data_IF_675091919725
#
_entry.id   IF_675091919725
#
_cell.length_a   1.000
_cell.length_b   1.000
_cell.length_c   1.000
_cell.angle_alpha   90.00
_cell.angle_beta   90.00
_cell.angle_gamma   90.00
#
_symmetry.space_group_name_H-M   'P 1'
#
loop_
_entity.id
_entity.type
_entity.pdbx_description
1 polymer ?
#
# COMPACT_ATOMS: atom_id res chain seq x y z
N UNK A 1 -19.86 10.55 -5.66
CA UNK A 1 -20.94 10.82 -4.68
C UNK A 1 -22.22 11.04 -5.37
N UNK A 2 -23.26 10.74 -4.78
CA UNK A 2 -24.90 11.21 -5.42
C UNK A 2 -24.85 12.45 -4.73
N UNK A 3 -25.72 13.86 -5.75
CA UNK A 3 -25.66 15.01 -5.33
C UNK A 3 -26.76 15.18 -4.41
N UNK A 4 -27.21 14.10 -4.28
CA UNK A 4 -28.46 14.49 -3.30
C UNK A 4 -28.56 12.97 -2.29
N UNK A 5 -29.18 12.95 -1.30
CA UNK A 5 -29.49 12.15 0.03
C UNK A 5 -30.29 11.52 -0.25
N UNK A 6 -30.31 9.95 -0.98
CA UNK A 6 -31.58 9.38 -1.68
C UNK A 6 -31.92 8.47 -0.04
N UNK A 7 -32.97 8.96 0.39
CA UNK A 7 -33.29 8.59 2.06
C UNK A 7 -34.45 7.46 1.65
N UNK A 8 -34.60 6.94 0.67
CA UNK A 8 -35.93 5.78 0.23
C UNK A 8 -35.60 4.98 -0.69
N UNK A 9 -35.57 3.87 -0.72
CA UNK A 9 -35.00 2.59 -1.83
C UNK A 9 -35.98 3.20 -3.10
N UNK A 10 -37.44 3.20 -2.74
CA UNK A 10 -38.04 3.58 -3.55
C UNK A 10 -37.95 4.45 -4.15
N UNK A 11 -37.63 5.89 -4.03
CA UNK A 11 -36.95 7.38 -4.87
C UNK A 11 -35.52 6.83 -5.30
N UNK A 12 -35.05 5.99 -5.31
CA UNK A 12 -33.91 5.39 -5.89
C UNK A 12 -34.26 4.68 -7.05
N UNK A 13 -35.44 4.04 -6.75
CA UNK A 13 -35.85 3.11 -8.02
C UNK A 13 -36.69 3.90 -9.03
N UNK A 14 -37.46 5.13 -8.37
CA UNK A 14 -38.17 5.91 -9.67
C UNK A 14 -36.86 6.74 -10.38
N UNK A 15 -36.30 7.06 -9.42
CA UNK A 15 -35.24 8.26 -10.72
C UNK A 15 -34.06 7.37 -11.58
N UNK A 16 -33.83 5.98 -10.83
CA UNK A 16 -33.13 5.15 -11.51
C UNK A 16 -33.78 5.33 -12.97
N UNK A 17 -35.44 4.51 -13.00
CA UNK A 17 -36.13 4.20 -14.58
C UNK A 17 -36.33 5.46 -14.92
N UNK A 18 -36.04 6.50 -14.43
CA UNK A 18 -36.63 8.08 -15.01
C UNK A 18 -34.89 8.47 -15.62
N UNK A 19 -33.90 8.05 -15.64
CA UNK A 19 -32.73 8.07 -16.02
C UNK A 19 -31.93 9.95 -14.97
N UNK A 20 -32.57 10.23 -13.81
CA UNK A 20 -32.59 10.99 -13.23
C UNK A 20 -31.37 10.98 -12.17
N UNK A 21 -31.00 9.85 -12.44
CA UNK A 21 -29.82 9.81 -11.44
C UNK A 21 -28.42 10.20 -11.63
N UNK A 22 -28.20 11.86 -11.77
CA UNK A 22 -26.66 12.10 -12.04
C UNK A 22 -26.29 11.98 -11.15
N UNK A 23 -25.01 11.52 -11.47
CA UNK A 23 -23.59 11.11 -10.11
C UNK A 23 -22.87 12.19 -11.03
N UNK A 24 -22.10 13.01 -10.08
CA UNK A 24 -21.23 14.02 -10.43
C UNK A 24 -19.62 12.85 -10.17
N UNK A 25 -19.75 13.38 -11.57
CA UNK A 25 -17.67 12.34 -11.62
C UNK A 25 -17.04 13.32 -10.71
N UNK A 26 -16.23 12.69 -9.68
CA UNK A 26 -15.34 13.05 -9.10
C UNK A 26 -13.94 12.72 -9.56
N UNK A 27 -13.24 13.51 -10.53
CA UNK A 27 -11.79 13.12 -11.04
C UNK A 27 -11.05 13.76 -9.54
N UNK A 28 -10.26 12.48 -9.29
CA UNK A 28 -9.29 12.41 -8.34
C UNK A 28 -7.96 12.97 -8.61
N UNK A 29 -7.61 12.59 -9.91
CA UNK A 29 -6.53 12.66 -10.79
C UNK A 29 -7.02 13.25 -12.13
N UNK A 30 -6.50 14.76 -12.34
CA UNK A 30 -6.65 15.19 -13.71
C UNK A 30 -5.73 15.58 -14.63
N UNK A 31 -5.70 14.90 -15.81
CA UNK A 31 -4.11 15.45 -16.90
C UNK A 31 -3.00 15.42 -16.14
N UNK A 32 -2.78 14.46 -15.43
CA UNK A 32 -1.25 14.37 -14.83
C UNK A 32 -0.45 13.49 -15.85
N UNK A 33 1.07 14.35 -15.78
CA UNK A 33 1.86 13.43 -16.86
C UNK A 33 2.81 14.17 -16.39
N UNK A 34 4.03 12.93 -15.60
CA UNK A 34 5.32 13.13 -15.35
C UNK A 34 6.28 12.24 -15.79
N UNK A 35 7.70 12.30 -15.48
CA UNK A 35 8.47 10.64 -15.92
C UNK A 35 9.76 11.45 -14.44
N UNK A 36 9.53 9.71 -14.06
CA UNK A 36 11.21 9.88 -13.08
C UNK A 36 11.86 9.08 -13.60
N UNK A 37 13.26 9.04 -13.97
CA UNK A 37 14.38 8.27 -14.38
C UNK A 37 14.88 7.95 -13.43
N UNK A 38 15.66 6.56 -13.83
CA UNK A 38 16.47 5.75 -12.98
C UNK A 38 18.10 7.00 -11.63
N UNK A 39 17.35 6.37 -10.69
CA UNK A 39 18.40 7.01 -10.01
C UNK A 39 17.87 8.64 -9.16
N UNK A 40 16.51 8.96 -9.87
CA UNK A 40 15.93 10.01 -9.12
C UNK A 40 15.52 9.51 -7.53
N UNK A 41 15.12 10.48 -7.05
CA UNK A 41 13.99 10.98 -5.93
C UNK A 41 13.24 12.20 -5.83
N UNK A 42 12.05 11.66 -5.99
CA UNK A 42 10.94 12.93 -6.52
C UNK A 42 9.72 12.82 -5.34
N UNK A 43 9.58 13.81 -4.61
CA UNK A 43 8.69 14.30 -3.20
C UNK A 43 7.59 14.88 -4.35
N UNK A 44 5.94 14.01 -3.57
CA UNK A 44 4.76 14.90 -3.91
C UNK A 44 4.04 15.37 -2.82
N UNK A 45 3.83 16.97 -3.27
CA UNK A 45 3.64 17.89 -2.16
C UNK A 45 2.46 18.47 -2.67
N UNK A 46 1.53 18.24 -1.54
CA UNK A 46 -0.14 18.56 -1.53
C UNK A 46 -0.91 18.61 -0.49
N UNK A 47 -2.01 19.31 -0.17
CA UNK A 47 -3.00 19.35 0.91
C UNK A 47 -3.74 18.25 0.80
N UNK A 48 -4.39 17.85 2.08
CA UNK A 48 -5.26 16.60 2.21
C UNK A 48 -6.25 16.25 1.43
N UNK A 49 -6.62 15.43 0.55
CA UNK A 49 -7.49 15.19 -0.69
C UNK A 49 -6.87 16.02 -2.13
N UNK A 50 -5.60 16.15 -2.03
CA UNK A 50 -5.26 16.24 -3.13
C UNK A 50 -4.76 15.38 -4.71
N UNK A 51 -5.30 13.77 -4.16
CA UNK A 51 -5.14 12.70 -4.80
C UNK A 51 -3.74 12.21 -4.53
N UNK A 52 -2.56 12.98 -3.83
CA UNK A 52 -1.26 12.09 -3.65
C UNK A 52 -1.64 10.56 -3.58
N UNK A 53 -1.80 9.98 -2.41
CA UNK A 53 -2.16 8.54 -2.45
C UNK A 53 -2.93 7.39 -3.63
N UNK A 54 -3.87 8.36 -4.62
CA UNK A 54 -4.67 7.74 -5.32
C UNK A 54 -3.24 7.54 -6.60
N UNK A 55 -2.78 8.95 -6.98
CA UNK A 55 -1.31 8.82 -7.73
C UNK A 55 -0.76 7.92 -7.47
N UNK A 56 0.24 7.55 -5.94
CA UNK A 56 0.83 6.50 -5.82
C UNK A 56 0.05 4.73 -6.23
N UNK A 57 -0.92 5.13 -5.35
CA UNK A 57 -1.58 3.90 -5.74
C UNK A 57 -2.29 3.24 -6.84
N UNK A 58 -2.21 4.42 -7.88
CA UNK A 58 -2.16 4.14 -10.08
C UNK A 58 -1.32 3.46 -10.18
N UNK A 59 0.23 4.44 -9.95
CA UNK A 59 1.43 4.29 -10.29
C UNK A 59 2.12 2.30 -9.63
N UNK A 60 1.65 1.81 -8.72
CA UNK A 60 1.47 0.43 -8.47
C UNK A 60 0.94 -0.42 -8.70
N UNK A 61 -0.27 0.25 -9.74
CA UNK A 61 -1.12 -0.88 -10.24
C UNK A 61 -2.34 -1.47 -9.50
N UNK A 62 -2.23 -1.07 -8.07
CA UNK A 62 -3.85 -0.90 -7.19
C UNK A 62 -4.88 -0.41 -7.39
N UNK A 63 -4.72 0.77 -8.26
CA UNK A 63 -6.00 1.40 -9.14
C UNK A 63 -5.62 1.63 -10.64
N UNK A 64 -6.94 1.28 -11.56
CA UNK A 64 -6.54 1.29 -13.01
C UNK A 64 -6.69 2.64 -12.96
N UNK A 65 -6.37 3.48 -13.85
CA UNK A 65 -6.56 4.93 -14.69
C UNK A 65 -7.70 5.06 -15.79
N UNK A 66 -8.58 5.96 -15.44
CA UNK A 66 -9.73 5.33 -16.56
C UNK A 66 -9.08 5.85 -17.75
N UNK A 67 -8.52 7.05 -17.76
CA UNK A 67 -7.76 7.58 -19.02
C UNK A 67 -6.21 7.06 -18.81
N UNK A 68 -5.36 7.82 -20.28
CA UNK A 68 -3.88 7.46 -19.86
C UNK A 68 -3.23 6.85 -19.71
N UNK A 69 -1.95 6.27 -19.69
CA UNK A 69 -1.21 5.04 -19.36
C UNK A 69 -0.28 5.27 -18.83
N UNK A 70 0.10 4.49 -17.97
CA UNK A 70 1.27 4.49 -16.77
C UNK A 70 1.54 3.43 -17.10
N UNK A 71 3.36 3.48 -17.50
CA UNK A 71 4.11 2.76 -17.58
C UNK A 71 5.43 2.78 -16.55
N UNK A 72 5.41 1.34 -16.36
CA UNK A 72 6.26 1.33 -15.53
C UNK A 72 7.47 0.10 -15.38
N UNK A 73 8.64 0.67 -15.60
CA UNK A 73 9.95 -0.41 -16.03
C UNK A 73 10.76 -0.84 -14.51
N UNK A 74 10.77 -1.85 -13.92
CA UNK A 74 11.47 -2.55 -12.52
C UNK A 74 10.40 -2.88 -12.04
N UNK A 75 10.83 -3.01 -10.56
CA UNK A 75 9.93 -4.15 -9.71
C UNK A 75 9.86 -3.12 -8.87
N UNK A 76 8.33 -2.97 -8.08
CA UNK A 76 8.01 -1.42 -7.10
C UNK A 76 8.07 -2.37 -6.13
N UNK A 77 8.25 -1.89 -4.93
CA UNK A 77 8.04 -2.32 -3.50
C UNK A 77 7.38 -1.11 -2.63
N UNK A 78 5.96 -1.36 -2.99
CA UNK A 78 4.75 -0.26 -2.28
C UNK A 78 4.93 0.07 -0.83
N UNK A 79 5.17 0.71 -0.17
CA UNK A 79 5.16 0.72 1.25
C UNK A 79 4.08 2.20 1.48
N UNK A 80 2.98 1.88 0.79
CA UNK A 80 2.11 2.83 1.12
C UNK A 80 0.82 2.33 1.96
N UNK A 81 1.35 1.13 2.12
CA UNK A 81 0.24 0.50 3.62
C UNK A 81 0.96 -0.80 4.08
N UNK A 82 2.12 -0.37 5.04
CA UNK A 82 2.61 -1.35 5.81
C UNK A 82 1.99 -2.08 6.34
N UNK A 83 2.31 -3.20 5.89
CA UNK A 83 1.50 -4.51 7.02
C UNK A 83 0.21 -4.78 5.79
N UNK A 84 -0.32 -4.30 4.77
CA UNK A 84 -1.39 -4.64 4.41
C UNK A 84 -1.28 -6.05 3.98
N UNK A 85 -2.12 -7.22 3.81
CA UNK A 85 -2.27 -8.27 3.59
C UNK A 85 -1.79 -9.21 5.04
N UNK A 86 -1.07 -8.31 6.33
CA UNK A 86 -1.36 -9.13 7.83
C UNK A 86 -2.65 -9.82 8.33
N UNK A 87 -2.38 -11.24 8.39
CA UNK A 87 -4.09 -11.84 9.40
C UNK A 87 -3.03 -11.52 10.77
N UNK A 88 -4.33 -10.47 11.70
CA UNK A 88 -3.99 -10.36 12.35
C UNK A 88 -3.98 -11.89 14.02
N UNK A 89 -4.85 -12.99 13.11
CA UNK A 89 -4.83 -13.92 14.24
C UNK A 89 -3.23 -15.01 13.57
N UNK A 90 -2.66 -15.05 12.66
CA UNK A 90 -1.81 -15.24 12.54
C UNK A 90 -0.40 -14.82 13.70
N UNK A 91 0.49 -15.75 13.48
CA UNK A 91 1.67 -15.34 13.74
C UNK A 91 2.46 -14.77 12.85
N UNK A 92 3.56 -13.41 13.69
CA UNK A 92 4.80 -13.25 12.75
C UNK A 92 5.83 -14.31 11.58
N UNK A 93 5.87 -15.19 12.38
CA UNK A 93 6.34 -15.81 11.14
C UNK A 93 5.30 -16.36 10.39
N UNK A 94 3.97 -16.64 9.65
CA UNK A 94 3.19 -17.15 9.31
C UNK A 94 3.03 -15.72 8.44
N UNK A 95 3.09 -14.96 8.58
CA UNK A 95 2.93 -13.88 8.10
C UNK A 95 3.82 -13.05 7.24
N UNK A 96 4.95 -13.50 8.17
CA UNK A 96 6.32 -13.64 6.74
C UNK A 96 5.84 -14.52 5.38
N UNK A 97 5.88 -15.05 5.29
CA UNK A 97 5.51 -16.52 3.90
C UNK A 97 4.29 -15.81 3.41
N UNK A 98 3.19 -15.49 4.26
CA UNK A 98 1.63 -14.57 3.52
C UNK A 98 1.71 -13.67 2.96
N UNK A 99 2.48 -12.77 3.35
CA UNK A 99 2.93 -11.44 2.92
C UNK A 99 4.19 -11.34 2.11
N UNK A 100 4.90 -12.38 2.07
CA UNK A 100 5.75 -12.89 0.77
C UNK A 100 4.91 -13.47 -0.37
N UNK A 101 4.12 -14.31 -0.22
CA UNK A 101 3.51 -14.48 -1.08
C UNK A 101 2.46 -13.77 -2.18
N UNK A 102 2.24 -12.60 -1.33
CA UNK A 102 1.00 -11.31 -1.69
C UNK A 102 1.68 -10.59 -2.70
N UNK A 103 3.17 -10.55 -2.24
CA UNK A 103 4.42 -9.48 -3.05
C UNK A 103 4.70 -10.46 -3.97
N UNK A 104 4.25 -11.62 -4.52
CA UNK A 104 4.74 -12.03 -5.55
C UNK A 104 5.59 -13.19 -5.17
N UNK A 105 6.50 -13.35 -3.96
CA UNK A 105 7.31 -14.20 -4.04
C UNK A 105 7.07 -15.72 -3.36
N UNK A 106 8.37 -16.95 -4.10
CA UNK A 106 7.78 -18.25 -3.80
C UNK A 106 8.17 -18.61 -2.33
N UNK A 107 7.67 -19.69 -1.75
CA UNK A 107 8.36 -19.99 -0.75
C UNK A 107 9.40 -19.84 -0.30
N UNK A 108 10.59 -20.81 -0.81
CA UNK A 108 11.78 -21.13 -1.00
C UNK A 108 12.38 -19.79 -0.96
N UNK A 109 11.87 -18.69 -1.57
CA UNK A 109 12.75 -17.36 -1.15
C UNK A 109 12.59 -16.75 -0.08
N UNK A 110 11.21 -16.74 0.54
CA UNK A 110 10.89 -16.68 1.95
C UNK A 110 11.90 -17.60 3.20
N UNK A 111 11.86 -18.76 2.64
CA UNK A 111 12.72 -19.70 3.50
C UNK A 111 14.07 -18.81 3.60
N UNK A 112 14.71 -18.71 2.45
CA UNK A 112 16.37 -18.34 2.20
C UNK A 112 16.53 -16.85 2.59
N UNK A 113 15.40 -16.06 2.71
CA UNK A 113 15.32 -14.37 3.42
C UNK A 113 15.34 -14.51 4.85
N UNK A 114 14.58 -15.76 5.13
CA UNK A 114 13.67 -15.37 6.58
C UNK A 114 14.33 -14.39 7.88
N UNK A 115 15.92 -15.06 8.05
CA UNK A 115 16.67 -14.88 9.25
C UNK A 115 16.98 -13.38 8.64
N UNK A 116 17.26 -13.05 7.47
CA UNK A 116 17.62 -11.26 7.29
C UNK A 116 16.70 -10.86 7.53
N UNK A 117 15.19 -10.98 7.44
CA UNK A 117 13.83 -9.96 7.64
C UNK A 117 13.33 -10.01 8.84
N UNK A 118 13.91 -11.45 9.90
CA UNK A 118 13.60 -11.53 11.33
C UNK A 118 14.66 -10.42 12.21
N UNK A 119 15.86 -10.17 12.29
CA UNK A 119 16.95 -9.59 12.17
C UNK A 119 16.88 -7.83 11.72
N UNK A 120 15.89 -7.36 10.70
CA UNK A 120 16.27 -6.53 10.16
C UNK A 120 15.03 -5.82 10.73
N UNK A 121 13.91 -6.64 11.08
CA UNK A 121 12.68 -6.15 12.09
C UNK A 121 13.16 -6.04 13.38
N UNK A 122 14.32 -6.77 14.03
CA UNK A 122 14.71 -7.08 15.57
C UNK A 122 13.27 -7.83 16.08
N UNK A 123 12.97 -8.36 15.54
CA UNK A 123 11.28 -9.43 16.31
C UNK A 123 11.20 -10.72 16.47
N UNK A 124 12.65 -10.82 16.68
CA UNK A 124 13.20 -12.76 16.68
C UNK A 124 12.70 -13.22 18.17
N UNK A 125 12.44 -12.62 19.15
CA UNK A 125 11.51 -13.14 20.10
C UNK A 125 10.19 -12.90 20.46
N UNK A 126 9.99 -12.39 19.53
CA UNK A 126 8.26 -11.58 19.17
C UNK A 126 7.54 -13.31 17.97
N UNK A 127 8.10 -14.13 17.50
CA UNK A 127 8.08 -14.72 16.21
C UNK A 127 6.61 -15.21 16.22
N UNK A 128 6.77 -16.11 17.21
CA UNK A 128 5.36 -16.93 17.32
C UNK A 128 4.21 -16.71 18.18
N UNK A 129 3.94 -15.08 17.86
CA UNK A 129 3.08 -14.32 19.19
C UNK A 129 2.14 -13.89 17.29
N UNK A 130 0.47 -13.72 17.57
CA UNK A 130 -0.08 -13.54 17.10
C UNK A 130 0.17 -11.44 16.80
N UNK A 131 0.13 -11.50 15.42
CA UNK A 131 -0.02 -10.22 15.04
C UNK A 131 -0.69 -9.18 15.56
N UNK A 132 -1.92 -9.13 15.90
CA UNK A 132 -2.86 -8.40 17.11
C UNK A 132 -2.20 -8.08 18.29
N UNK A 133 -1.12 -8.96 18.62
CA UNK A 133 -0.37 -8.30 20.07
C UNK A 133 0.93 -7.65 19.58
N UNK A 134 1.13 -7.09 18.51
CA UNK A 134 1.95 -5.92 18.17
C UNK A 134 1.91 -4.95 18.07
N UNK A 135 2.49 -3.92 18.70
CA UNK A 135 2.51 -2.50 18.86
C UNK A 135 2.24 -2.45 17.33
N UNK A 136 1.72 -0.68 16.67
CA UNK A 136 2.05 -0.47 15.64
C UNK A 136 3.18 -0.68 14.97
N UNK A 137 4.21 -0.09 15.63
CA UNK A 137 6.00 0.21 15.19
C UNK A 137 6.20 -1.55 15.10
N UNK A 138 5.71 -2.43 15.94
CA UNK A 138 6.12 -4.08 15.27
C UNK A 138 5.92 -4.46 14.22
N UNK A 139 4.74 -4.34 13.69
CA UNK A 139 4.03 -4.56 12.67
C UNK A 139 4.41 -3.83 11.88
N UNK A 140 4.71 -2.23 11.98
CA UNK A 140 5.35 -1.52 10.48
C UNK A 140 6.57 -1.72 10.37
N UNK A 141 7.54 -2.52 11.54
CA UNK A 141 8.87 -3.19 11.11
C UNK A 141 9.08 -3.83 10.39
N UNK A 142 8.33 -5.01 10.36
CA UNK A 142 7.56 -6.40 9.76
C UNK A 142 7.33 -6.14 8.54
N UNK A 143 6.70 -5.14 8.34
CA UNK A 143 5.66 -5.08 7.00
C UNK A 143 7.32 -4.01 6.30
N UNK A 144 8.11 -3.32 7.05
CA UNK A 144 9.10 -2.79 6.30
C UNK A 144 10.26 -3.52 5.84
N UNK A 145 10.62 -4.76 6.52
CA UNK A 145 11.98 -5.52 5.84
C UNK A 145 11.17 -6.47 5.13
N UNK A 146 9.95 -7.21 5.03
CA UNK A 146 9.51 -7.54 3.83
C UNK A 146 9.66 -7.41 2.71
N UNK A 147 8.73 -6.11 2.63
CA UNK A 147 8.66 -5.28 1.87
C UNK A 147 10.49 -4.86 0.66
N UNK A 148 11.29 -4.46 1.69
CA UNK A 148 12.68 -3.99 1.38
C UNK A 148 13.87 -5.05 1.30
N UNK A 149 13.55 -6.20 1.27
CA UNK A 149 14.30 -7.20 1.23
C UNK A 149 14.72 -7.77 -0.14
N UNK A 150 13.72 -7.83 -0.85
CA UNK A 150 14.04 -8.06 -2.44
C UNK A 150 14.60 -6.85 -3.13
N UNK A 151 15.25 -5.75 -2.24
CA UNK A 151 15.76 -4.64 -3.38
C UNK A 151 15.37 -4.23 -4.56
N UNK A 152 13.95 -3.67 -4.35
CA UNK A 152 12.90 -3.18 -5.53
C UNK A 152 13.90 -1.98 -6.33
N UNK A 153 13.44 -1.92 -7.85
CA UNK A 153 14.40 -1.00 -8.60
C UNK A 153 13.28 0.78 -8.24
N UNK A 154 12.02 0.31 -7.61
CA UNK A 154 11.48 1.76 -7.53
C UNK A 154 10.62 1.53 -5.90
N UNK A 155 11.10 2.65 -5.12
CA UNK A 155 10.56 2.71 -3.63
C UNK A 155 9.82 3.31 -4.03
N UNK A 156 8.05 3.02 -2.99
CA UNK A 156 7.07 4.46 -3.62
C UNK A 156 6.85 4.26 -1.91
N UNK A 157 6.24 5.56 -1.12
CA UNK A 157 6.42 5.82 0.11
C UNK A 157 5.28 6.77 0.45
N UNK A 158 4.10 6.42 1.37
CA UNK A 158 3.43 7.12 1.61
C UNK A 158 3.07 7.82 3.04
N UNK A 159 3.75 8.82 3.25
CA UNK A 159 3.62 9.12 4.74
C UNK A 159 4.35 8.11 5.85
N UNK A 160 4.95 6.82 5.44
CA UNK A 160 4.99 5.73 5.98
C UNK A 160 6.73 6.20 7.04
N UNK A 161 7.15 7.55 6.26
CA UNK A 161 8.87 7.38 6.83
C UNK A 161 9.13 7.75 7.98
N UNK A 162 7.99 7.24 9.01
CA UNK A 162 7.92 7.57 10.73
C UNK A 162 8.10 6.05 11.23
N UNK A 163 8.56 5.34 10.54
CA UNK A 163 8.42 3.82 11.01
C UNK A 163 9.39 3.40 11.89
N UNK A 164 9.28 3.10 13.09
CA UNK A 164 10.11 2.72 13.84
C UNK A 164 10.45 3.80 15.30
N UNK A 165 11.65 3.34 15.75
CA UNK A 165 12.17 4.65 16.72
C UNK A 165 13.26 5.14 16.12
N UNK A 166 13.88 5.94 16.10
CA UNK A 166 14.94 6.63 15.85
C UNK A 166 16.38 5.86 15.64
N UNK A 167 16.61 4.76 16.28
CA UNK A 167 17.43 3.41 16.06
C UNK A 167 17.49 2.64 14.53
N UNK A 168 16.04 2.44 14.13
CA UNK A 168 15.09 1.82 13.18
C UNK A 168 15.62 2.90 11.91
N UNK A 169 15.26 3.89 12.23
CA UNK A 169 15.32 5.14 10.87
C UNK A 169 16.58 5.39 10.62
N UNK A 170 17.66 4.70 11.29
CA UNK A 170 19.32 5.05 10.92
C UNK A 170 19.55 4.19 9.98
N UNK A 171 19.03 2.79 9.97
CA UNK A 171 19.49 1.43 9.30
C UNK A 171 18.74 1.40 7.56
#
# INVERSE_FOLDING_TARGET
MASEKIDNLKEYFIKLVKHELMFKEFLALNDVSFEVKKGEAWGIIGVNGSGKSTLLKAICGILKPYKGKITVNGSIAPLIELGAGFDGDLTARENIFLNGAVLGHDKKFMEQHFDEIVEFAELRDFLDMPIKNYSSGMAARLGFAIATIVKPDILICDEVLSVGDYAFQKK
#
